data_IF_286273755971
#
_entry.id   IF_286273755971
#
_cell.length_a   1.000
_cell.length_b   1.000
_cell.length_c   1.000
_cell.angle_alpha   90.00
_cell.angle_beta   90.00
_cell.angle_gamma   90.00
#
_symmetry.space_group_name_H-M   'P 1'
#
loop_
_entity.id
_entity.type
_entity.pdbx_description
1 polymer ?
#
# COMPACT_ATOMS: atom_id res chain seq x y z
N UNK A 1 -3.01 -7.45 -54.96
CA UNK A 1 -4.45 -7.95 -54.46
C UNK A 1 -4.13 -8.70 -53.18
N UNK A 2 -3.97 -9.11 -51.96
CA UNK A 2 -3.20 -9.31 -50.73
C UNK A 2 -3.51 -11.02 -50.59
N UNK A 3 -2.05 -11.76 -50.52
CA UNK A 3 -2.52 -12.80 -50.58
C UNK A 3 -2.59 -13.44 -49.11
N UNK A 4 -4.10 -14.53 -49.00
CA UNK A 4 -4.32 -14.74 -47.47
C UNK A 4 -3.18 -15.53 -46.66
N UNK A 5 -2.99 -14.83 -45.42
CA UNK A 5 -2.33 -15.25 -44.81
C UNK A 5 -3.40 -15.89 -43.84
N UNK A 6 -3.44 -17.03 -44.17
CA UNK A 6 -4.08 -18.34 -43.64
C UNK A 6 -3.77 -18.42 -41.87
N UNK A 7 -4.08 -17.28 -40.76
CA UNK A 7 -3.79 -17.38 -39.83
C UNK A 7 -4.62 -18.62 -39.20
N UNK A 8 -3.16 -19.53 -38.86
CA UNK A 8 -3.51 -20.87 -37.97
C UNK A 8 -4.49 -20.47 -37.03
N UNK A 9 -5.18 -21.64 -36.36
CA UNK A 9 -6.02 -21.61 -35.41
C UNK A 9 -5.71 -21.61 -33.87
N UNK A 10 -5.29 -20.61 -33.33
CA UNK A 10 -4.99 -20.34 -32.78
C UNK A 10 -6.44 -19.79 -31.75
N UNK A 11 -6.14 -19.73 -30.61
CA UNK A 11 -7.42 -19.70 -29.50
C UNK A 11 -7.13 -17.91 -29.29
N UNK A 12 -8.09 -17.77 -29.33
CA UNK A 12 -8.69 -15.93 -29.72
C UNK A 12 -9.62 -15.17 -28.57
N UNK A 13 -9.06 -14.31 -27.48
CA UNK A 13 -10.20 -13.71 -26.80
C UNK A 13 -9.63 -12.38 -27.00
N UNK A 14 -11.59 -11.75 -26.95
CA UNK A 14 -11.41 -10.49 -27.03
C UNK A 14 -11.42 -9.95 -25.27
N UNK A 15 -10.68 -9.03 -24.88
CA UNK A 15 -10.60 -8.38 -23.33
C UNK A 15 -11.19 -7.13 -23.32
N UNK A 16 -12.48 -6.71 -23.30
CA UNK A 16 -12.96 -5.08 -22.83
C UNK A 16 -12.50 -5.09 -21.48
N UNK A 17 -12.50 -3.37 -21.24
CA UNK A 17 -12.48 -2.55 -20.03
C UNK A 17 -13.80 -2.10 -20.74
N UNK A 18 -14.97 -2.01 -20.21
CA UNK A 18 -16.34 -1.39 -20.74
C UNK A 18 -16.65 -0.24 -19.94
N UNK A 19 -15.84 0.11 -18.84
CA UNK A 19 -15.51 1.44 -18.19
C UNK A 19 -14.79 2.55 -17.88
N UNK A 20 -13.70 1.97 -19.13
CA UNK A 20 -12.65 2.92 -19.32
C UNK A 20 -12.72 4.44 -19.88
N UNK A 21 -13.86 4.44 -20.24
CA UNK A 21 -14.67 6.13 -20.53
C UNK A 21 -14.48 6.51 -19.25
N UNK A 22 -14.96 5.87 -18.31
CA UNK A 22 -15.12 7.01 -16.43
C UNK A 22 -13.93 6.78 -16.30
N UNK A 23 -12.84 5.84 -16.21
CA UNK A 23 -11.62 5.41 -15.54
C UNK A 23 -10.57 6.75 -16.12
N UNK A 24 -10.47 7.19 -17.44
CA UNK A 24 -10.37 7.78 -17.82
C UNK A 24 -10.75 9.33 -17.86
N UNK A 25 -11.93 9.87 -17.45
CA UNK A 25 -12.80 11.31 -17.00
C UNK A 25 -12.32 11.34 -15.57
N UNK A 26 -12.44 10.44 -14.46
CA UNK A 26 -12.20 10.22 -13.15
C UNK A 26 -10.93 10.59 -12.73
N UNK A 27 -9.48 9.78 -13.63
CA UNK A 27 -8.47 9.53 -13.01
C UNK A 27 -7.29 9.70 -13.89
N UNK A 28 -7.74 10.60 -15.06
CA UNK A 28 -6.89 10.95 -16.48
C UNK A 28 -6.19 9.72 -17.06
N UNK A 29 -5.72 10.38 -17.83
CA UNK A 29 -5.08 9.41 -18.69
C UNK A 29 -4.04 8.53 -18.62
N UNK A 30 -3.31 9.14 -18.08
CA UNK A 30 -1.73 8.11 -17.33
C UNK A 30 -2.32 6.87 -16.24
N UNK A 31 -3.40 7.00 -15.97
CA UNK A 31 -4.07 5.69 -14.71
C UNK A 31 -4.49 5.35 -15.95
N UNK A 32 -5.57 5.20 -16.78
CA UNK A 32 -6.09 4.54 -17.91
C UNK A 32 -4.65 3.66 -18.59
N UNK A 33 -3.85 4.49 -18.97
CA UNK A 33 -2.28 3.52 -19.72
C UNK A 33 -2.24 2.83 -18.83
N UNK A 34 -1.64 3.35 -17.66
CA UNK A 34 -1.52 1.93 -16.71
C UNK A 34 -1.92 0.72 -16.34
N UNK A 35 -3.28 0.70 -16.82
CA UNK A 35 -4.19 -0.28 -16.37
C UNK A 35 -4.43 -0.79 -17.68
N UNK A 36 -4.00 -0.15 -18.79
CA UNK A 36 -3.87 -1.29 -19.76
C UNK A 36 -2.43 -1.64 -20.21
N UNK A 37 -1.60 -1.33 -19.56
CA UNK A 37 -0.20 -2.22 -19.11
C UNK A 37 -0.59 -3.22 -18.30
N UNK A 38 -0.73 -3.15 -17.58
CA UNK A 38 -1.28 -3.98 -16.34
C UNK A 38 -2.11 -5.33 -17.13
N UNK A 39 -2.83 -4.82 -17.65
CA UNK A 39 -4.03 -6.19 -18.11
C UNK A 39 -3.04 -6.85 -19.68
N UNK A 40 -1.86 -6.19 -20.19
CA UNK A 40 -0.86 -6.41 -21.12
C UNK A 40 0.01 -7.91 -20.35
N UNK A 41 0.56 -6.90 -19.26
CA UNK A 41 1.72 -7.84 -18.57
C UNK A 41 0.68 -9.10 -17.74
N UNK A 42 -0.31 -9.66 -17.06
CA UNK A 42 -0.79 -10.41 -16.68
C UNK A 42 -1.40 -11.37 -17.80
N UNK A 43 -1.65 -11.05 -19.00
CA UNK A 43 -1.91 -11.75 -20.25
C UNK A 43 -0.76 -12.66 -20.47
N UNK A 44 0.53 -11.81 -20.75
CA UNK A 44 1.63 -12.71 -21.05
C UNK A 44 2.05 -13.30 -19.76
N UNK A 45 1.79 -13.21 -18.12
CA UNK A 45 2.25 -13.97 -17.54
C UNK A 45 1.78 -15.35 -17.63
N UNK A 46 -0.07 -15.08 -17.74
CA UNK A 46 -1.08 -16.43 -17.94
C UNK A 46 -0.80 -16.90 -19.25
N UNK A 47 -0.85 -16.73 -20.35
CA UNK A 47 -0.66 -17.20 -22.07
C UNK A 47 0.46 -17.62 -22.48
N UNK A 48 2.12 -17.22 -21.45
CA UNK A 48 3.64 -17.15 -21.49
C UNK A 48 3.52 -16.21 -22.41
N UNK A 49 5.10 -16.16 -22.27
CA UNK A 49 5.80 -14.82 -23.45
C UNK A 49 5.40 -14.78 -24.76
N UNK A 50 4.87 -15.73 -25.48
CA UNK A 50 4.45 -15.10 -27.06
C UNK A 50 3.16 -15.30 -27.22
N UNK A 51 2.03 -14.80 -26.41
CA UNK A 51 0.96 -14.29 -26.30
C UNK A 51 1.25 -12.90 -26.74
N UNK A 52 0.40 -12.93 -28.11
CA UNK A 52 -0.29 -12.04 -28.58
C UNK A 52 -1.23 -11.19 -28.12
N UNK A 53 -0.82 -9.97 -27.90
CA UNK A 53 -1.87 -8.79 -26.63
C UNK A 53 -1.81 -7.73 -27.47
N UNK A 54 -2.65 -7.50 -28.62
CA UNK A 54 -2.71 -6.54 -30.03
C UNK A 54 -4.44 -5.51 -28.99
N UNK A 55 -4.02 -4.36 -29.30
CA UNK A 55 -5.23 -3.44 -28.62
C UNK A 55 -5.86 -3.28 -30.32
N UNK A 56 -7.63 -3.44 -30.17
CA UNK A 56 -8.25 -3.52 -31.33
C UNK A 56 -8.88 -1.73 -30.73
N UNK A 57 -9.09 -1.07 -29.88
CA UNK A 57 -10.04 -0.16 -30.32
C UNK A 57 -9.71 0.12 -28.91
N UNK A 58 -10.21 1.64 -28.20
CA UNK A 58 -9.97 2.45 -26.95
C UNK A 58 -10.65 1.15 -25.75
N UNK A 59 -9.72 0.91 -24.82
CA UNK A 59 -10.46 0.25 -23.60
C UNK A 59 -10.56 -1.68 -24.59
N UNK A 60 -9.97 -1.76 -25.74
CA UNK A 60 -10.63 -3.18 -26.03
C UNK A 60 -9.37 -3.91 -26.70
N UNK A 61 -9.08 -4.97 -25.89
CA UNK A 61 -7.55 -5.92 -26.40
C UNK A 61 -7.65 -7.44 -27.14
N UNK A 62 -7.54 -7.72 -27.98
CA UNK A 62 -6.75 -9.16 -28.26
C UNK A 62 -6.03 -9.60 -28.15
N UNK A 63 -6.42 -10.95 -27.44
CA UNK A 63 -5.29 -11.44 -26.98
C UNK A 63 -5.20 -12.96 -28.22
N UNK A 64 -4.23 -13.22 -28.16
CA UNK A 64 -3.82 -14.62 -29.40
C UNK A 64 -2.68 -15.49 -28.91
N UNK A 65 -3.30 -17.06 -28.97
CA UNK A 65 -1.45 -17.49 -28.02
C UNK A 65 -2.28 -19.03 -28.99
N UNK A 66 -0.80 -19.77 -28.78
CA UNK A 66 -0.92 -21.07 -29.31
C UNK A 66 -0.57 -21.93 -28.71
N UNK A 67 -1.26 -23.56 -28.55
CA UNK A 67 -1.26 -24.68 -27.88
C UNK A 67 -2.02 -24.71 -26.38
N UNK A 68 -2.09 -25.68 -25.61
CA UNK A 68 -3.43 -26.12 -24.34
C UNK A 68 -3.29 -24.80 -23.43
N UNK A 69 -4.55 -24.24 -22.94
CA UNK A 69 -4.95 -23.36 -22.30
C UNK A 69 -3.92 -23.89 -20.97
N UNK A 70 -3.21 -22.99 -19.87
CA UNK A 70 -2.01 -23.40 -18.80
C UNK A 70 -3.19 -23.89 -17.68
N UNK A 71 -4.97 -23.26 -17.90
CA UNK A 71 -5.80 -24.39 -16.91
C UNK A 71 -5.78 -25.46 -16.91
N UNK A 72 -5.56 -26.37 -17.73
CA UNK A 72 -6.08 -28.00 -18.89
C UNK A 72 -7.18 -28.15 -19.32
N UNK A 73 -8.05 -29.55 -19.29
CA UNK A 73 -9.18 -29.81 -20.04
C UNK A 73 -9.63 -29.40 -18.59
N UNK A 74 -10.65 -28.81 -18.39
CA UNK A 74 -11.78 -29.06 -17.29
C UNK A 74 -12.65 -29.42 -17.90
N UNK A 75 -12.95 -30.78 -17.17
CA UNK A 75 -13.89 -32.10 -17.72
C UNK A 75 -15.74 -31.01 -17.23
N UNK A 76 -16.45 -30.87 -18.78
CA UNK A 76 -17.48 -30.20 -18.53
C UNK A 76 -17.26 -28.40 -19.38
N UNK A 77 -16.27 -28.41 -20.13
CA UNK A 77 -16.16 -27.93 -21.17
C UNK A 77 -15.77 -25.93 -20.73
N UNK A 78 -14.80 -25.76 -20.92
CA UNK A 78 -13.99 -24.50 -21.91
C UNK A 78 -14.84 -23.18 -21.34
N UNK A 79 -15.68 -23.13 -20.03
CA UNK A 79 -16.22 -22.06 -19.61
C UNK A 79 -15.00 -21.46 -18.56
N UNK A 80 -13.86 -22.40 -18.04
CA UNK A 80 -13.17 -22.52 -17.28
C UNK A 80 -12.12 -21.42 -17.98
N UNK A 81 -11.72 -20.83 -18.62
CA UNK A 81 -10.28 -20.47 -19.44
C UNK A 81 -10.13 -18.66 -19.30
N UNK A 82 -11.70 -18.58 -20.15
CA UNK A 82 -11.52 -17.30 -19.79
C UNK A 82 -12.20 -16.76 -18.73
N UNK A 83 -13.12 -17.53 -17.92
CA UNK A 83 -13.87 -17.07 -16.31
C UNK A 83 -12.20 -17.33 -15.51
N UNK A 84 -11.37 -18.20 -15.84
CA UNK A 84 -10.49 -18.28 -15.30
C UNK A 84 -9.17 -16.87 -15.25
N UNK A 85 -8.90 -16.29 -16.82
CA UNK A 85 -8.67 -14.96 -17.10
C UNK A 85 -9.22 -14.02 -16.33
N UNK A 86 -10.71 -14.28 -16.60
CA UNK A 86 -11.11 -12.88 -15.92
C UNK A 86 -11.81 -13.50 -14.41
N UNK A 87 -10.94 -14.41 -13.71
CA UNK A 87 -10.73 -14.44 -12.17
C UNK A 87 -9.18 -14.63 -11.58
N UNK A 88 -7.89 -14.19 -12.52
CA UNK A 88 -6.80 -14.21 -12.31
C UNK A 88 -6.50 -12.27 -12.77
N UNK A 89 -7.00 -11.55 -13.50
CA UNK A 89 -7.70 -10.75 -13.70
C UNK A 89 -8.39 -10.13 -12.67
N UNK A 90 -9.28 -11.08 -12.37
CA UNK A 90 -10.48 -10.43 -11.47
C UNK A 90 -10.05 -11.26 -9.83
N UNK A 91 -8.94 -11.70 -9.32
CA UNK A 91 -8.45 -12.23 -7.84
C UNK A 91 -8.79 -10.82 -6.90
N UNK A 92 -9.39 -9.90 -7.62
CA UNK A 92 -9.25 -8.41 -6.84
C UNK A 92 -10.20 -7.78 -7.94
N UNK A 93 -11.65 -8.07 -8.20
CA UNK A 93 -12.99 -7.75 -8.93
C UNK A 93 -14.00 -7.89 -7.84
N UNK A 94 -14.20 -7.02 -6.83
CA UNK A 94 -14.95 -7.20 -6.03
C UNK A 94 -16.15 -6.31 -6.65
N UNK A 95 -17.77 -6.22 -7.14
CA UNK A 95 -18.65 -4.69 -6.98
C UNK A 95 -19.05 -4.69 -5.69
N UNK A 96 -19.21 -3.17 -5.84
CA UNK A 96 -19.15 -2.69 -4.79
C UNK A 96 -19.96 -1.15 -5.21
N UNK A 97 -21.39 -1.08 -5.21
CA UNK A 97 -22.02 0.12 -5.37
C UNK A 97 -21.27 1.52 -4.56
N UNK A 98 -20.98 2.81 -5.02
CA UNK A 98 -20.31 3.70 -4.65
C UNK A 98 -18.89 3.20 -3.92
N UNK A 99 -18.34 2.10 -4.45
CA UNK A 99 -17.03 2.80 -4.89
C UNK A 99 -16.47 2.17 -6.41
N UNK A 100 -16.23 2.96 -7.28
CA UNK A 100 -16.15 2.61 -8.49
C UNK A 100 -14.22 2.89 -7.78
N UNK A 101 -13.58 1.59 -8.07
CA UNK A 101 -13.43 0.76 -9.44
C UNK A 101 -13.33 -0.84 -10.00
N UNK A 102 -13.85 -1.06 -10.51
CA UNK A 102 -13.46 -2.38 -10.91
C UNK A 102 -13.18 -2.03 -12.71
N UNK A 103 -12.33 -2.08 -13.33
CA UNK A 103 -12.38 -2.81 -14.21
C UNK A 103 -13.44 -3.49 -15.08
N UNK A 104 -14.65 -2.77 -15.33
CA UNK A 104 -15.56 -4.38 -16.07
C UNK A 104 -15.37 -4.62 -17.08
N UNK A 105 -14.24 -5.96 -17.12
CA UNK A 105 -13.88 -6.70 -17.64
C UNK A 105 -14.60 -7.59 -18.59
N UNK A 106 -15.16 -7.18 -19.94
CA UNK A 106 -15.50 -8.29 -20.93
C UNK A 106 -14.57 -9.21 -21.24
N UNK A 107 -14.77 -10.76 -21.46
CA UNK A 107 -14.13 -10.98 -22.00
C UNK A 107 -15.03 -12.29 -23.13
N UNK A 108 -15.27 -12.03 -24.06
CA UNK A 108 -15.34 -12.54 -25.34
C UNK A 108 -14.48 -13.39 -26.37
N UNK A 109 -15.25 -14.78 -26.76
CA UNK A 109 -14.61 -15.59 -27.47
C UNK A 109 -15.14 -15.01 -29.28
N UNK A 110 -13.65 -14.50 -29.97
CA UNK A 110 -14.07 -14.61 -31.15
C UNK A 110 -13.56 -15.76 -32.32
N UNK A 111 -14.96 -15.94 -32.81
CA UNK A 111 -14.71 -17.01 -33.97
C UNK A 111 -14.98 -18.75 -33.24
N UNK A 112 -15.76 -18.85 -32.22
CA UNK A 112 -15.96 -20.18 -31.93
C UNK A 112 -18.04 -19.80 -31.92
N UNK A 113 -18.48 -20.89 -32.36
CA UNK A 113 -19.96 -20.74 -32.41
C UNK A 113 -20.29 -21.71 -30.98
N UNK A 114 -21.21 -20.78 -30.07
CA UNK A 114 -21.53 -21.69 -28.42
C UNK A 114 -22.43 -20.75 -28.18
N UNK A 115 -23.97 -20.90 -27.40
CA UNK A 115 -25.07 -20.47 -26.85
C UNK A 115 -24.88 -20.33 -25.85
N UNK A 116 -25.24 -18.74 -25.80
CA UNK A 116 -25.42 -17.74 -24.52
C UNK A 116 -26.96 -18.52 -23.06
N UNK A 117 -25.69 -18.74 -21.81
CA UNK A 117 -26.99 -18.99 -20.83
C UNK A 117 -26.35 -17.99 -20.13
N UNK A 118 -26.81 -16.84 -19.29
CA UNK A 118 -26.33 -16.02 -18.26
C UNK A 118 -27.24 -16.42 -17.03
N UNK A 119 -25.82 -16.53 -16.02
CA UNK A 119 -26.27 -17.26 -14.95
C UNK A 119 -25.38 -15.85 -13.58
N UNK A 120 -26.28 -15.02 -13.38
CA UNK A 120 -25.89 -13.62 -12.53
C UNK A 120 -25.74 -14.02 -11.06
N UNK A 121 -24.77 -13.74 -10.64
CA UNK A 121 -24.50 -14.27 -9.02
C UNK A 121 -25.09 -12.40 -8.52
N UNK A 122 -26.05 -13.16 -7.55
CA UNK A 122 -26.38 -12.12 -6.42
C UNK A 122 -25.44 -11.51 -5.12
N UNK A 123 -24.71 -10.43 -5.49
CA UNK A 123 -24.03 -9.99 -4.01
C UNK A 123 -25.32 -9.04 -3.43
N UNK A 124 -24.48 -9.93 -1.22
CA UNK A 124 -24.89 -9.41 -1.04
C UNK A 124 -25.32 -7.96 -0.48
N UNK A 125 -26.40 -7.04 -0.28
CA UNK A 125 -26.72 -6.02 0.47
C UNK A 125 -25.49 -5.45 1.29
N UNK A 126 -25.32 -5.80 1.99
CA UNK A 126 -24.36 -5.80 3.13
C UNK A 126 -22.74 -5.06 2.86
N UNK A 127 -22.41 -5.84 1.40
CA UNK A 127 -21.17 -5.77 0.31
C UNK A 127 -21.43 -4.85 -0.61
N UNK A 128 -23.07 -4.28 -0.56
CA UNK A 128 -23.01 -3.19 -1.77
C UNK A 128 -23.13 -1.91 -0.43
N UNK A 129 -23.25 -1.78 0.51
CA UNK A 129 -23.10 -0.67 1.48
C UNK A 129 -21.57 -0.12 1.73
N UNK A 130 -20.99 -1.50 2.12
CA UNK A 130 -19.59 -0.88 2.46
C UNK A 130 -18.56 -0.63 1.31
N UNK A 131 -19.26 -0.89 0.12
CA UNK A 131 -18.75 -0.26 -1.35
C UNK A 131 -19.12 1.45 -1.07
N UNK A 132 -20.60 1.51 -0.53
CA UNK A 132 -20.69 3.03 -1.06
C UNK A 132 -19.93 3.88 -0.07
N UNK A 133 -19.65 3.60 0.99
CA UNK A 133 -18.60 4.67 2.15
C UNK A 133 -16.89 4.27 1.12
N UNK A 134 -16.48 3.25 1.01
CA UNK A 134 -15.29 3.60 0.85
C UNK A 134 -15.17 4.69 -0.70
N UNK A 135 -15.51 4.35 -0.96
CA UNK A 135 -15.65 6.35 -2.44
C UNK A 135 -15.76 6.98 -2.12
N UNK A 136 -16.88 7.20 -1.31
CA UNK A 136 -17.63 8.77 -0.90
C UNK A 136 -16.26 9.07 -0.22
N UNK A 137 -15.42 7.92 0.62
CA UNK A 137 -13.90 8.00 1.53
C UNK A 137 -12.99 8.70 0.59
N UNK A 138 -13.00 7.70 -0.51
CA UNK A 138 -11.67 7.84 -1.54
C UNK A 138 -11.69 9.41 -2.36
N UNK A 139 -13.26 9.52 -2.78
CA UNK A 139 -13.50 10.91 -3.30
C UNK A 139 -13.09 12.31 -2.69
N UNK A 140 -13.35 11.82 -1.39
CA UNK A 140 -13.28 12.97 -0.39
C UNK A 140 -11.50 13.25 0.08
N UNK A 141 -10.80 11.89 0.39
CA UNK A 141 -9.39 12.27 0.05
C UNK A 141 -8.63 12.48 -1.52
N UNK A 142 -9.06 12.68 -2.51
CA UNK A 142 -8.46 12.98 -3.31
C UNK A 142 -9.14 14.42 -4.07
N UNK A 143 -9.70 14.82 -3.30
CA UNK A 143 -10.87 16.33 -3.18
C UNK A 143 -10.04 17.11 -2.68
N UNK A 144 -9.77 16.51 -1.04
CA UNK A 144 -8.82 17.25 -0.34
C UNK A 144 -7.21 17.32 -0.60
N UNK A 145 -6.60 16.37 -1.86
CA UNK A 145 -5.04 16.50 -1.92
C UNK A 145 -5.38 17.21 -3.01
N UNK A 146 -6.11 17.31 -4.22
CA UNK A 146 -6.84 18.62 -5.27
C UNK A 146 -6.60 20.00 -4.88
N UNK A 147 -7.32 20.05 -3.57
CA UNK A 147 -7.38 21.64 -2.87
C UNK A 147 -6.59 22.03 -1.40
N UNK A 148 -5.26 20.69 -1.29
CA UNK A 148 -4.53 21.12 -0.77
C UNK A 148 -4.63 21.04 0.80
N UNK A 149 -5.89 20.19 1.37
CA UNK A 149 -6.49 20.26 2.42
C UNK A 149 -5.93 18.98 3.11
N UNK A 150 -4.48 18.98 3.51
CA UNK A 150 -3.50 18.12 4.39
C UNK A 150 -2.86 18.84 5.28
N UNK A 151 -2.61 18.74 6.22
CA UNK A 151 -1.35 18.87 6.94
C UNK A 151 -0.61 18.40 7.33
N UNK A 152 0.61 18.42 8.03
CA UNK A 152 1.17 17.24 8.77
C UNK A 152 1.98 18.04 10.31
N UNK A 153 1.10 16.99 11.19
CA UNK A 153 1.74 16.97 12.48
C UNK A 153 3.21 16.28 12.47
N UNK A 154 4.05 16.53 13.76
CA UNK A 154 4.66 15.41 14.08
C UNK A 154 4.88 15.36 15.41
N UNK A 155 5.83 14.22 16.25
CA UNK A 155 5.94 13.57 17.32
C UNK A 155 7.22 13.09 17.14
N UNK A 156 8.04 13.88 18.31
CA UNK A 156 9.60 13.22 18.93
C UNK A 156 9.56 11.51 19.01
N UNK A 157 10.57 10.82 18.33
CA UNK A 157 11.40 9.80 19.47
C UNK A 157 12.67 10.22 19.73
N UNK A 158 12.06 10.04 21.04
CA UNK A 158 13.31 10.38 21.89
C UNK A 158 14.52 9.40 22.62
N UNK A 159 15.56 9.74 22.92
CA UNK A 159 16.44 9.29 23.73
C UNK A 159 15.69 8.97 25.62
N UNK A 160 15.66 8.15 26.04
CA UNK A 160 14.91 7.76 27.21
C UNK A 160 15.78 8.34 28.10
N UNK A 161 17.13 8.50 28.47
CA UNK A 161 18.10 9.29 28.85
C UNK A 161 18.35 10.85 28.63
N UNK A 162 17.86 11.11 27.72
CA UNK A 162 18.68 12.39 27.05
C UNK A 162 17.11 12.68 26.26
N UNK A 163 16.30 13.40 26.89
CA UNK A 163 14.87 13.93 26.32
C UNK A 163 15.32 14.61 24.63
N UNK A 164 16.28 15.77 25.27
CA UNK A 164 16.68 16.75 24.05
C UNK A 164 17.44 15.87 22.32
N UNK A 165 18.04 14.66 22.95
CA UNK A 165 18.49 13.79 21.90
C UNK A 165 17.16 13.12 21.08
N UNK A 166 16.80 13.66 19.33
CA UNK A 166 16.08 13.12 19.41
C UNK A 166 16.20 12.42 17.79
N UNK A 167 15.65 11.14 17.34
CA UNK A 167 16.17 10.04 16.62
C UNK A 167 15.70 10.80 15.58
N UNK A 168 14.36 10.72 15.74
CA UNK A 168 13.81 11.48 14.25
C UNK A 168 12.32 11.57 14.68
N UNK A 169 11.34 12.24 14.03
CA UNK A 169 10.38 13.32 14.69
C UNK A 169 9.39 12.48 13.34
N UNK A 170 7.85 11.42 13.92
CA UNK A 170 7.26 10.72 13.48
C UNK A 170 6.68 12.31 12.50
N UNK A 171 5.77 11.59 11.21
CA UNK A 171 4.83 12.48 10.53
C UNK A 171 3.83 12.05 10.44
N UNK A 172 2.68 13.02 11.47
CA UNK A 172 1.22 11.88 11.30
C UNK A 172 0.18 13.30 10.58
N UNK A 173 -0.26 12.22 9.38
CA UNK A 173 -0.85 13.81 8.48
C UNK A 173 -2.20 13.87 8.91
N UNK A 174 -2.76 15.25 8.24
CA UNK A 174 -4.24 15.24 9.18
C UNK A 174 -4.99 16.17 7.70
N UNK A 175 -5.86 15.32 7.61
CA UNK A 175 -7.04 15.43 6.53
C UNK A 175 -7.56 16.71 7.52
N UNK A 176 -8.16 17.89 5.78
CA UNK A 176 -8.86 18.73 6.58
C UNK A 176 -10.61 18.70 6.11
N UNK A 177 -12.02 18.88 6.46
CA UNK A 177 -12.67 18.55 5.87
C UNK A 177 -12.53 20.19 4.97
N UNK A 178 -14.26 20.45 4.60
CA UNK A 178 -14.48 21.82 4.06
C UNK A 178 -14.45 22.64 5.11
N UNK A 179 -15.34 22.50 6.16
CA UNK A 179 -15.05 22.81 7.19
C UNK A 179 -13.89 23.56 8.44
N UNK A 180 -12.74 23.15 7.70
CA UNK A 180 -11.46 22.77 8.23
C UNK A 180 -11.24 22.03 9.82
N UNK A 181 -12.16 21.41 9.81
CA UNK A 181 -12.11 20.47 11.02
C UNK A 181 -10.77 19.12 10.37
N UNK A 182 -10.54 18.71 11.24
CA UNK A 182 -9.13 17.49 11.42
C UNK A 182 -10.03 15.93 11.27
N UNK A 183 -9.70 15.60 9.84
CA UNK A 183 -10.03 14.17 10.21
C UNK A 183 -9.08 13.23 10.00
N UNK A 184 -8.83 12.50 10.92
CA UNK A 184 -7.77 11.60 11.07
C UNK A 184 -7.37 10.50 10.47
N UNK A 185 -6.42 9.86 9.94
CA UNK A 185 -6.23 9.00 9.15
C UNK A 185 -6.85 7.37 9.59
N UNK A 186 -7.39 7.02 10.10
CA UNK A 186 -7.85 6.00 11.01
C UNK A 186 -9.43 6.10 10.37
N UNK A 187 -10.08 7.28 10.61
CA UNK A 187 -11.46 7.26 9.54
C UNK A 187 -11.17 6.77 8.07
N UNK A 188 -10.15 6.97 7.16
CA UNK A 188 -9.71 6.90 5.77
C UNK A 188 -9.11 6.05 5.26
N UNK A 189 -7.64 5.81 6.26
CA UNK A 189 -6.86 4.57 5.70
C UNK A 189 -7.65 3.38 5.15
N UNK A 190 -8.10 2.72 5.97
CA UNK A 190 -8.94 1.20 6.00
C UNK A 190 -9.82 1.45 4.64
N UNK A 191 -10.16 2.27 3.80
CA UNK A 191 -11.18 2.33 2.83
C UNK A 191 -10.44 3.10 2.09
N UNK A 192 -8.94 3.46 1.73
CA UNK A 192 -7.86 3.76 0.83
C UNK A 192 -7.22 2.30 0.45
N UNK A 193 -6.70 1.63 1.25
CA UNK A 193 -6.28 0.30 1.05
C UNK A 193 -7.66 -0.77 0.43
N UNK A 194 -8.70 -1.04 1.02
CA UNK A 194 -9.83 -1.81 0.02
C UNK A 194 -10.01 -1.34 -1.04
N UNK A 195 -10.12 0.15 -1.55
CA UNK A 195 -10.27 0.72 -2.64
C UNK A 195 -9.16 0.57 -3.92
N UNK A 196 -7.94 0.36 -2.88
CA UNK A 196 -6.44 0.18 -3.50
C UNK A 196 -6.09 1.76 -3.54
N UNK A 197 -6.57 2.54 -3.32
CA UNK A 197 -5.94 3.97 -3.35
C UNK A 197 -5.01 4.59 -2.47
N UNK A 198 -4.67 3.37 -1.58
CA UNK A 198 -3.33 4.06 -0.50
C UNK A 198 -2.09 4.17 -0.98
N UNK A 199 -1.77 3.49 -1.97
CA UNK A 199 -0.55 3.72 -2.53
C UNK A 199 -0.08 4.80 -3.26
N UNK A 200 -1.14 5.50 -4.08
CA UNK A 200 -1.43 6.88 -4.53
C UNK A 200 -1.41 7.86 -3.07
N UNK A 201 -1.46 7.28 -1.87
CA UNK A 201 -1.85 8.15 -0.56
C UNK A 201 -0.73 8.73 -0.26
N UNK A 202 -0.32 7.44 -0.16
CA UNK A 202 1.24 7.38 0.61
C UNK A 202 2.49 8.05 -0.39
N UNK A 203 1.97 8.06 -1.69
CA UNK A 203 3.51 8.70 -2.70
C UNK A 203 2.84 10.03 -2.27
N UNK A 204 1.68 10.70 -2.30
CA UNK A 204 1.50 11.92 -2.03
C UNK A 204 2.19 12.51 -0.95
N UNK A 205 1.88 11.88 0.37
CA UNK A 205 2.28 12.01 1.24
C UNK A 205 3.84 11.76 1.84
N UNK A 206 4.22 11.17 1.60
CA UNK A 206 5.83 11.13 1.30
C UNK A 206 6.36 12.14 0.22
N UNK A 207 6.12 12.42 -0.60
CA UNK A 207 6.46 13.62 -1.41
C UNK A 207 6.28 14.80 -0.55
N UNK A 208 5.34 15.44 0.08
CA UNK A 208 4.65 16.37 0.74
C UNK A 208 6.24 16.02 2.09
N UNK A 209 6.64 15.33 2.32
CA UNK A 209 7.89 14.93 3.90
C UNK A 209 9.08 15.02 2.93
N UNK A 210 8.97 14.47 2.14
CA UNK A 210 10.36 15.56 1.01
C UNK A 210 11.01 16.74 0.80
N UNK A 211 9.69 17.28 0.20
CA UNK A 211 9.72 18.28 0.03
C UNK A 211 10.28 19.03 1.44
N UNK A 212 9.35 18.93 2.48
CA UNK A 212 9.87 19.49 4.18
C UNK A 212 10.94 19.10 4.77
N UNK A 213 11.63 17.99 4.53
CA UNK A 213 12.99 17.85 4.47
C UNK A 213 14.32 18.49 3.48
N UNK A 214 13.61 19.08 2.39
CA UNK A 214 14.72 19.72 1.21
C UNK A 214 14.31 21.15 1.93
N UNK A 215 13.22 21.65 2.51
CA UNK A 215 13.73 23.34 3.63
C UNK A 215 13.81 23.36 4.49
N UNK A 216 13.98 22.46 5.37
CA UNK A 216 14.78 22.00 6.73
C UNK A 216 15.84 21.00 7.38
N UNK A 217 16.85 21.01 7.26
CA UNK A 217 17.95 21.01 7.13
C UNK A 217 18.11 19.76 8.33
N UNK A 218 17.28 20.56 9.46
CA UNK A 218 17.67 20.30 10.81
C UNK A 218 16.71 19.33 11.60
N UNK A 219 16.05 18.72 10.45
CA UNK A 219 14.76 17.83 10.44
C UNK A 219 15.24 16.75 9.97
N UNK A 220 14.93 15.39 10.97
CA UNK A 220 14.95 14.36 10.18
C UNK A 220 13.61 13.86 10.39
N UNK A 221 12.84 13.12 9.46
CA UNK A 221 11.46 13.01 9.68
C UNK A 221 11.09 11.20 9.04
N UNK A 222 10.56 10.89 10.35
CA UNK A 222 9.53 9.46 9.73
C UNK A 222 7.93 9.63 9.07
N UNK A 223 7.99 8.78 8.16
CA UNK A 223 6.41 9.05 6.78
C UNK A 223 6.20 7.44 7.12
N UNK A 224 4.61 7.55 7.38
CA UNK A 224 3.89 5.90 7.39
C UNK A 224 3.49 5.61 6.03
N UNK A 225 3.75 4.84 5.50
CA UNK A 225 3.80 3.84 4.75
C UNK A 225 2.94 2.37 5.24
N UNK A 226 1.73 2.22 4.16
CA UNK A 226 1.12 1.07 4.08
C UNK A 226 1.87 0.03 3.77
N UNK A 227 1.49 -1.46 4.45
CA UNK A 227 2.51 -2.69 3.86
C UNK A 227 1.62 -2.99 1.96
N UNK A 228 0.79 -2.43 1.82
CA UNK A 228 0.26 -2.38 0.50
C UNK A 228 1.33 -1.29 -0.12
N UNK A 229 1.76 -0.75 -0.15
CA UNK A 229 2.47 0.37 -0.24
C UNK A 229 4.06 0.03 -0.70
N UNK A 230 4.57 -1.25 -0.13
CA UNK A 230 5.53 -1.96 -0.27
C UNK A 230 5.73 -2.53 -1.46
N UNK A 231 5.71 -2.03 -2.53
CA UNK A 231 5.85 -2.85 -3.73
C UNK A 231 6.79 -1.80 -4.59
N UNK A 232 8.13 -2.44 -5.18
CA UNK A 232 9.09 -1.95 -5.78
C UNK A 232 8.28 -1.77 -7.45
N UNK A 233 7.44 -0.75 -7.59
CA UNK A 233 7.01 -0.59 -9.04
C UNK A 233 7.01 0.83 -9.40
N UNK A 234 6.49 1.06 -11.05
CA UNK A 234 6.59 2.32 -11.29
C UNK A 234 5.96 3.49 -10.65
N UNK A 235 4.99 3.38 -9.71
CA UNK A 235 4.69 4.67 -9.22
C UNK A 235 5.70 5.16 -8.38
N UNK A 236 6.78 4.20 -7.52
CA UNK A 236 7.76 4.93 -6.97
C UNK A 236 8.62 5.69 -7.75
N UNK A 237 9.10 5.01 -9.15
CA UNK A 237 9.74 6.04 -9.49
C UNK A 237 10.42 6.97 -9.53
N UNK A 238 9.24 8.19 -9.84
CA UNK A 238 9.61 9.33 -9.35
C UNK A 238 10.40 9.85 -8.41
N UNK A 239 9.20 9.44 -7.01
CA UNK A 239 10.23 9.70 -5.53
C UNK A 239 11.39 9.23 -5.50
N UNK A 240 12.04 7.89 -5.97
CA UNK A 240 13.30 6.97 -6.34
C UNK A 240 14.41 7.86 -6.35
N UNK A 241 13.33 8.59 -7.71
CA UNK A 241 14.74 9.34 -8.77
C UNK A 241 14.85 10.68 -7.83
N UNK A 242 14.02 11.11 -7.11
CA UNK A 242 13.91 12.53 -6.69
C UNK A 242 15.32 11.89 -4.85
N UNK A 243 15.01 11.52 -4.13
CA UNK A 243 15.45 10.79 -3.37
C UNK A 243 16.89 10.47 -4.03
N UNK A 244 17.23 10.11 -5.07
CA UNK A 244 18.94 9.62 -5.53
C UNK A 244 19.41 10.74 -5.93
N UNK A 245 18.74 11.59 -6.40
CA UNK A 245 19.17 13.46 -7.03
C UNK A 245 19.27 14.15 -5.17
N UNK A 246 19.04 13.72 -3.93
CA UNK A 246 19.38 14.47 -2.92
C UNK A 246 19.41 13.36 -1.65
N UNK A 247 20.41 12.77 -1.95
CA UNK A 247 21.42 11.83 -0.55
C UNK A 247 21.18 12.77 0.79
N UNK A 248 20.95 13.51 1.03
CA UNK A 248 21.32 14.16 2.44
C UNK A 248 19.28 14.03 2.98
N UNK A 249 18.62 14.44 1.67
CA UNK A 249 17.04 14.15 2.11
C UNK A 249 16.78 13.03 2.70
N UNK A 250 17.27 11.98 1.84
CA UNK A 250 17.40 10.40 1.81
C UNK A 250 17.48 9.89 3.32
N UNK A 251 19.01 10.56 3.66
CA UNK A 251 19.75 9.95 4.99
C UNK A 251 18.34 10.51 6.31
N UNK A 252 17.86 11.34 5.87
CA UNK A 252 17.00 11.70 6.95
C UNK A 252 15.51 11.72 6.97
N UNK A 253 15.14 10.66 5.95
CA UNK A 253 13.64 9.87 5.83
C UNK A 253 13.84 8.78 6.18
N UNK A 254 13.21 8.46 7.71
CA UNK A 254 12.48 7.06 7.70
C UNK A 254 11.22 7.18 7.17
N UNK A 255 10.85 5.13 6.47
CA UNK A 255 9.93 4.56 6.02
C UNK A 255 9.25 4.23 7.38
N UNK A 256 8.14 4.39 8.08
CA UNK A 256 7.86 3.73 8.73
C UNK A 256 6.79 2.87 8.07
N UNK A 257 6.72 1.26 8.42
CA UNK A 257 6.13 0.27 7.49
C UNK A 257 4.80 -0.25 8.25
N UNK A 258 3.38 0.06 8.29
CA UNK A 258 2.09 -0.02 9.31
C UNK A 258 1.95 -1.15 9.38
N UNK A 259 1.34 -1.88 10.33
CA UNK A 259 0.52 -3.69 10.17
C UNK A 259 -0.87 -3.45 10.02
N UNK A 260 -1.30 -2.51 8.91
CA UNK A 260 -2.79 -2.60 8.40
C UNK A 260 -3.15 -3.26 7.61
N UNK A 261 -2.02 -3.95 7.03
CA UNK A 261 -2.18 -4.94 5.66
C UNK A 261 -0.93 -5.77 5.85
N UNK A 262 -1.46 -7.14 5.61
CA UNK A 262 0.36 -7.90 5.10
C UNK A 262 0.85 -8.14 4.05
N UNK A 263 2.30 -8.16 4.43
CA UNK A 263 3.07 -7.61 3.47
C UNK A 263 2.95 -9.01 2.38
N UNK A 264 3.41 -8.98 1.42
CA UNK A 264 3.54 -10.03 -0.08
C UNK A 264 4.84 -10.27 0.19
N UNK A 265 4.76 -12.17 -0.14
CA UNK A 265 6.25 -12.36 0.52
C UNK A 265 6.84 -12.16 -0.90
N UNK A 266 8.26 -11.97 -0.49
CA UNK A 266 9.38 -11.55 -1.58
C UNK A 266 9.59 -10.52 -2.07
N UNK A 267 8.37 -9.65 -1.76
CA UNK A 267 8.52 -8.19 -2.49
C UNK A 267 9.27 -6.99 -1.51
N UNK A 268 8.83 -7.13 -0.35
CA UNK A 268 8.97 -6.36 0.37
C UNK A 268 10.72 -5.98 0.58
N UNK A 269 11.43 -6.88 1.04
CA UNK A 269 13.02 -7.15 0.94
C UNK A 269 13.68 -6.36 -0.04
N UNK A 270 13.05 -6.64 -1.39
CA UNK A 270 13.23 -5.73 -2.42
C UNK A 270 12.93 -4.24 -2.38
N UNK A 271 11.59 -3.66 -1.87
CA UNK A 271 11.43 -2.23 -1.96
C UNK A 271 12.58 -1.69 -0.78
N UNK A 272 12.38 -2.16 0.24
CA UNK A 272 13.47 -2.07 1.50
C UNK A 272 14.67 -1.83 1.12
N UNK A 273 15.44 -2.80 0.64
CA UNK A 273 16.56 -2.81 0.05
C UNK A 273 17.09 -1.75 -0.51
N UNK A 274 16.34 -1.08 -1.62
CA UNK A 274 16.19 -0.18 -2.57
C UNK A 274 16.09 1.28 -2.09
N UNK A 275 15.35 1.16 -0.80
CA UNK A 275 15.65 2.57 0.08
C UNK A 275 16.70 2.66 0.75
N UNK A 276 17.09 1.68 1.48
CA UNK A 276 18.34 1.74 2.22
C UNK A 276 19.26 2.09 0.78
N UNK A 277 19.74 1.51 -0.01
CA UNK A 277 20.78 2.01 -1.19
C UNK A 277 20.70 3.56 -0.95
N UNK A 278 19.53 3.84 -1.40
CA UNK A 278 19.18 5.73 -1.13
C UNK A 278 19.93 6.19 0.01
N UNK A 279 20.13 5.63 1.19
CA UNK A 279 20.00 6.27 2.22
C UNK A 279 18.85 6.27 3.63
N UNK A 280 17.98 5.99 2.94
CA UNK A 280 16.72 5.96 3.88
C UNK A 280 16.93 4.80 4.80
N UNK A 281 15.99 5.31 5.96
CA UNK A 281 15.84 4.33 7.17
C UNK A 281 14.40 3.93 6.90
N UNK A 282 14.43 2.01 7.32
CA UNK A 282 12.83 1.67 7.28
C UNK A 282 12.86 1.37 8.92
N UNK A 283 11.72 1.52 9.36
CA UNK A 283 11.18 1.52 10.65
C UNK A 283 9.56 0.46 10.46
N UNK A 284 9.88 -0.89 11.49
CA UNK A 284 8.48 -1.43 11.33
C UNK A 284 7.58 -0.54 12.48
N UNK A 285 6.45 -0.70 12.05
CA UNK A 285 5.61 0.36 13.26
C UNK A 285 4.64 -0.61 14.10
N UNK A 286 4.31 -0.85 14.79
CA UNK A 286 3.05 -1.91 15.97
C UNK A 286 4.00 -2.67 16.09
N UNK A 287 4.90 -3.12 16.25
CA UNK A 287 5.64 -4.38 16.36
C UNK A 287 5.00 -5.27 17.88
N UNK A 288 4.76 -6.15 17.51
CA UNK A 288 4.29 -7.00 18.12
C UNK A 288 2.88 -6.99 18.94
N UNK A 289 1.84 -6.08 17.60
CA UNK A 289 0.20 -6.48 17.12
C UNK A 289 0.37 -7.71 16.15
N UNK A 290 -1.15 -7.12 15.22
CA UNK A 290 -1.35 -7.69 14.45
C UNK A 290 0.01 -8.47 13.13
N UNK A 291 0.60 -7.97 12.64
CA UNK A 291 0.67 -8.43 11.39
C UNK A 291 2.41 -7.99 11.65
N UNK A 292 2.63 -6.72 12.32
CA UNK A 292 4.19 -6.18 12.71
C UNK A 292 5.30 -6.97 13.01
N UNK A 293 5.42 -8.35 13.42
CA UNK A 293 6.04 -9.28 13.27
C UNK A 293 6.60 -9.97 12.37
N UNK A 294 5.58 -10.34 11.41
CA UNK A 294 5.91 -11.19 10.12
C UNK A 294 5.98 -10.11 8.99
N UNK A 295 5.80 -9.12 9.08
CA UNK A 295 6.52 -7.60 8.45
C UNK A 295 7.91 -7.49 8.80
N UNK A 296 8.31 -7.39 9.86
CA UNK A 296 9.77 -6.96 10.62
C UNK A 296 10.90 -8.53 9.46
N UNK A 297 10.16 -9.54 9.62
CA UNK A 297 10.61 -10.89 8.84
C UNK A 297 11.05 -10.86 8.01
N UNK A 298 9.95 -10.90 6.75
CA UNK A 298 10.01 -10.17 5.54
C UNK A 298 10.94 -8.73 4.37
N UNK A 299 10.81 -7.78 5.58
CA UNK A 299 11.89 -6.49 5.42
C UNK A 299 13.11 -7.11 5.77
N UNK A 300 13.34 -7.68 6.45
CA UNK A 300 14.72 -8.33 6.74
C UNK A 300 16.02 -7.28 6.88
N UNK A 301 16.38 -7.22 8.17
CA UNK A 301 16.74 -6.04 8.75
C UNK A 301 16.86 -4.81 8.31
N UNK A 302 15.10 -4.07 9.14
CA UNK A 302 14.65 -3.48 9.34
C UNK A 302 15.74 -2.60 10.32
N UNK A 303 16.30 -1.03 9.99
CA UNK A 303 16.72 -0.08 10.79
C UNK A 303 16.21 0.43 12.16
N UNK A 304 14.55 -0.07 12.34
CA UNK A 304 13.90 0.59 13.57
C UNK A 304 13.00 -0.15 13.54
N UNK A 305 12.75 -0.27 15.22
CA UNK A 305 11.73 -1.57 15.70
C UNK A 305 11.09 -0.74 16.61
N UNK A 306 9.30 -0.31 16.43
CA UNK A 306 8.64 0.79 16.81
C UNK A 306 7.81 -0.52 17.74
N UNK A 307 8.04 -0.47 19.01
CA UNK A 307 6.87 -1.59 20.12
C UNK A 307 5.38 -0.61 20.36
N UNK A 308 4.62 -1.73 19.60
CA UNK A 308 3.27 -0.76 20.25
C UNK A 308 3.23 -0.24 21.39
N UNK A 309 2.19 0.80 21.96
CA UNK A 309 1.87 1.48 23.71
C UNK A 309 1.19 0.05 24.05
N UNK A 310 0.13 -0.65 23.62
CA UNK A 310 -0.84 -1.76 24.56
C UNK A 310 0.53 -2.60 25.08
N UNK A 311 1.66 -2.83 24.93
CA UNK A 311 2.80 -3.51 25.81
C UNK A 311 3.08 -2.74 27.09
N UNK A 312 2.99 -1.51 26.83
CA UNK A 312 3.54 -0.85 28.17
C UNK A 312 1.89 -0.63 29.27
N UNK A 313 0.91 -0.20 28.75
CA UNK A 313 0.00 -0.35 29.39
C UNK A 313 -0.18 -1.75 30.18
N UNK A 314 0.23 -3.17 29.34
CA UNK A 314 -0.06 -3.91 30.15
C UNK A 314 0.98 -4.77 31.06
N UNK A 315 2.42 -3.47 30.98
CA UNK A 315 3.16 -3.49 32.17
C UNK A 315 2.80 -3.16 33.48
N UNK A 316 1.36 -2.73 33.54
CA UNK A 316 1.28 -1.94 34.80
C UNK A 316 0.46 -2.89 35.66
N UNK A 317 0.33 -4.01 35.73
CA UNK A 317 -0.39 -4.92 36.27
C UNK A 317 0.79 -6.02 36.90
N UNK A 318 1.89 -5.61 37.86
CA UNK A 318 2.28 -6.72 38.18
C UNK A 318 4.08 -7.16 37.78
N UNK A 319 5.11 -8.04 38.53
CA UNK A 319 6.37 -8.54 38.52
C UNK A 319 6.19 -8.94 37.09
N UNK A 320 5.56 -10.20 37.07
CA UNK A 320 5.45 -11.09 35.69
C UNK A 320 5.18 -10.14 34.05
N UNK A 321 4.65 -9.05 34.08
CA UNK A 321 4.08 -8.62 33.43
C UNK A 321 5.77 -6.89 32.78
N UNK A 322 6.25 -7.21 33.41
CA UNK A 322 7.30 -5.94 33.21
C UNK A 322 8.35 -6.79 32.37
N UNK A 323 8.38 -8.01 33.04
CA UNK A 323 9.27 -9.58 32.21
C UNK A 323 8.79 -9.53 30.98
N UNK A 324 7.69 -8.84 30.70
CA UNK A 324 7.03 -9.37 28.98
C UNK A 324 7.49 -8.24 27.91
N UNK A 325 7.33 -7.30 28.29
CA UNK A 325 8.30 -5.61 27.79
C UNK A 325 9.44 -5.93 27.87
N UNK A 326 10.91 -6.47 28.61
CA UNK A 326 11.82 -6.83 28.85
C UNK A 326 11.91 -8.10 27.44
N UNK A 327 11.38 -8.85 27.45
CA UNK A 327 11.13 -9.87 26.38
C UNK A 327 10.83 -8.93 24.92
N UNK A 328 10.10 -8.79 24.84
CA UNK A 328 9.52 -8.15 23.52
C UNK A 328 10.73 -7.09 22.96
N UNK A 329 11.18 -6.29 23.92
CA UNK A 329 12.42 -4.86 23.30
C UNK A 329 13.23 -6.32 22.95
N UNK A 330 13.66 -6.94 24.05
CA UNK A 330 15.33 -8.07 23.89
C UNK A 330 14.63 -8.77 22.24
N UNK A 331 13.65 -9.64 21.59
CA UNK A 331 13.20 -9.50 20.45
C UNK A 331 13.30 -8.87 19.29
N UNK A 332 12.61 -7.72 19.71
CA UNK A 332 13.50 -6.46 18.71
C UNK A 332 14.44 -6.05 17.93
N UNK A 333 15.41 -6.01 19.34
CA UNK A 333 16.83 -6.40 19.64
C UNK A 333 17.12 -7.33 18.51
N UNK A 334 17.24 -8.11 18.25
CA UNK A 334 17.64 -9.43 17.36
C UNK A 334 17.14 -8.90 15.81
N UNK A 335 16.37 -7.90 15.35
CA UNK A 335 15.54 -7.73 14.72
C UNK A 335 16.40 -6.55 13.77
N UNK A 336 16.32 -5.61 14.80
CA UNK A 336 16.75 -4.28 14.33
C UNK A 336 17.89 -3.96 15.45
N UNK A 337 18.40 -2.87 15.04
CA UNK A 337 19.39 -2.20 16.19
C UNK A 337 18.88 -0.78 17.34
N UNK A 338 17.70 -0.24 16.38
CA UNK A 338 17.11 0.68 17.09
C UNK A 338 15.68 0.20 17.39
N UNK A 339 15.43 0.11 18.82
CA UNK A 339 14.34 -0.17 19.90
C UNK A 339 13.43 1.31 19.99
N UNK A 340 12.25 1.64 19.71
CA UNK A 340 11.31 2.20 20.16
C UNK A 340 10.11 1.64 20.85
N UNK A 341 10.01 2.41 22.11
CA UNK A 341 8.75 1.88 22.96
C UNK A 341 7.70 3.13 23.13
N UNK A 342 6.45 2.87 22.32
CA UNK A 342 5.57 3.92 22.05
C UNK A 342 4.23 4.00 23.40
N UNK A 343 3.51 5.05 23.10
CA UNK A 343 2.45 5.11 24.38
C UNK A 343 3.39 5.72 25.83
N UNK A 344 4.30 6.56 25.88
CA UNK A 344 4.46 6.84 26.70
C UNK A 344 4.23 7.77 27.44
N UNK A 345 3.11 7.86 28.27
CA UNK A 345 2.36 8.82 28.80
C UNK A 345 2.62 9.73 29.80
N UNK A 346 3.85 9.25 31.06
CA UNK A 346 4.22 9.63 32.06
C UNK A 346 5.33 9.02 32.91
N UNK A 347 6.14 9.71 34.00
CA UNK A 347 7.25 9.45 33.94
C UNK A 347 7.37 8.01 34.86
N UNK A 348 6.23 7.55 35.32
CA UNK A 348 5.97 5.86 35.60
C UNK A 348 6.57 4.94 34.74
N UNK A 349 5.86 5.14 32.87
CA UNK A 349 5.63 4.79 31.80
C UNK A 349 7.25 4.77 31.28
N UNK A 350 7.96 5.73 31.61
CA UNK A 350 9.33 6.24 30.88
C UNK A 350 10.39 4.83 32.08
N UNK A 351 10.00 5.10 33.13
CA UNK A 351 10.92 4.24 34.26
C UNK A 351 10.72 3.00 33.72
N UNK A 352 9.17 2.43 33.46
CA UNK A 352 9.14 0.92 32.07
C UNK A 352 10.14 0.84 31.55
N UNK A 353 10.20 1.74 30.56
CA UNK A 353 10.62 1.89 29.37
C UNK A 353 12.53 1.45 29.45
N UNK A 354 12.72 2.65 30.16
CA UNK A 354 14.08 2.19 30.92
C UNK A 354 14.81 0.93 31.55
N UNK A 355 13.72 0.29 32.51
CA UNK A 355 13.86 -0.68 32.65
C UNK A 355 13.86 -2.05 31.58
N UNK A 356 13.64 -1.91 30.86
CA UNK A 356 12.94 -2.59 29.76
C UNK A 356 14.33 -2.76 28.95
N UNK A 357 15.30 -1.81 28.94
CA UNK A 357 16.55 -2.01 28.14
C UNK A 357 16.18 -1.14 26.64
N UNK A 358 14.91 -0.47 26.11
CA UNK A 358 15.20 0.36 25.22
C UNK A 358 15.66 1.75 25.40
N UNK A 359 16.48 2.21 24.24
CA UNK A 359 16.86 3.65 24.36
C UNK A 359 15.80 4.76 23.98
N UNK A 360 15.08 4.53 23.17
CA UNK A 360 14.47 5.13 22.35
C UNK A 360 12.82 5.14 22.64
N UNK A 361 12.18 6.35 22.84
CA UNK A 361 10.99 6.16 23.40
C UNK A 361 9.92 7.31 22.41
N UNK A 362 8.80 7.25 22.54
CA UNK A 362 7.68 8.06 21.77
C UNK A 362 6.49 8.35 22.54
N UNK A 363 5.84 9.52 23.08
CA UNK A 363 4.20 9.31 23.41
C UNK A 363 4.22 10.52 24.23
N UNK A 364 3.37 11.31 24.80
CA UNK A 364 2.46 12.44 25.07
C UNK A 364 3.77 13.00 26.19
N UNK A 365 4.65 11.92 27.28
CA UNK A 365 5.57 12.89 27.90
C UNK A 365 6.32 13.29 27.45
N UNK A 366 6.78 13.39 26.24
CA UNK A 366 7.70 14.15 25.39
C UNK A 366 6.96 15.63 24.36
N UNK A 367 5.95 15.30 25.14
CA UNK A 367 5.04 16.71 23.90
C UNK A 367 3.40 16.14 23.24
N UNK A 368 2.84 16.91 22.76
CA UNK A 368 2.15 16.71 21.89
C UNK A 368 2.32 16.80 20.36
N UNK A 369 1.48 16.53 20.02
CA UNK A 369 2.05 17.01 18.24
C UNK A 369 1.88 17.99 17.74
N UNK A 370 2.82 18.26 17.36
CA UNK A 370 3.05 20.10 16.24
C UNK A 370 2.89 20.18 15.13
N UNK A 371 1.91 20.70 14.81
CA UNK A 371 1.43 21.36 13.50
C UNK A 371 3.29 21.77 12.99
N UNK A 372 3.80 21.21 12.23
CA UNK A 372 4.64 21.71 10.95
C UNK A 372 3.93 22.70 10.13
N UNK A 373 4.81 23.76 9.89
CA UNK A 373 4.40 25.00 9.01
C UNK A 373 4.72 23.77 7.29
N UNK A 374 3.44 24.75 6.64
CA UNK A 374 3.44 24.19 5.08
C UNK A 374 4.89 24.54 4.70
#
# INVERSE_FOLDING_TARGET
MESGAKMNSGSRLLVEVRNRGDILRVYGADFAMSMDRELVMRARELYGAQAQVRRVSDGRFQIAWEGVSPFGQIPGGRVGCAQSLLATLGERVKRMPGVAWLAELGAEWIGCDLPVQAGGVMLGEDLTVQAARDMEISEMVREAISEARFSIASQPVCNVEDPDLVLYRECLTRMHDREGCVVFPGSFIPSLERSGLIRWFDRYVVRRVISLLRERADLSLGVNISALSVVDDVLWESTLIDLLEAPDVARRLVFEITETAQLERGRGRFFANRLKQLGCRIAIDDFGAGYGVDTGIEIHSPDVVKIDGSFLSRAVEGEEKTSYLTRIVSLASDIAPLVVVEGVASEEDLQRVRGSGAVWAQGYYYGNQCSMPD
#
